data_IF_447167820246
#
_entry.id   IF_447167820246
#
_cell.length_a   1.000
_cell.length_b   1.000
_cell.length_c   1.000
_cell.angle_alpha   90.00
_cell.angle_beta   90.00
_cell.angle_gamma   90.00
#
_symmetry.space_group_name_H-M   'P 1'
#
loop_
_entity.id
_entity.type
_entity.pdbx_description
1 polymer ?
#
# COMPACT_ATOMS: atom_id res chain seq x y z
N UNK A 1 3.03 -9.30 13.85
CA UNK A 1 1.69 -9.03 13.44
C UNK A 1 1.37 -9.55 12.58
N UNK A 2 0.10 -10.20 12.04
CA UNK A 2 -0.18 -11.34 11.18
C UNK A 2 -0.52 -10.58 9.31
N UNK A 3 -0.92 -9.38 8.87
CA UNK A 3 -1.47 -9.11 7.94
C UNK A 3 -0.81 -7.47 8.37
N UNK A 4 0.05 -7.25 7.23
CA UNK A 4 0.15 -6.06 6.82
C UNK A 4 -0.19 -5.33 5.71
N UNK A 5 -1.25 -4.49 5.80
CA UNK A 5 -1.81 -4.08 4.29
C UNK A 5 -1.39 -2.67 3.74
N UNK A 6 -0.69 -2.55 2.77
CA UNK A 6 0.01 -1.50 2.05
C UNK A 6 -0.99 -0.86 1.07
N UNK A 7 -0.95 0.42 1.35
CA UNK A 7 -1.79 1.10 -0.08
C UNK A 7 -0.79 2.15 -0.57
N UNK A 8 -0.14 1.64 -1.67
CA UNK A 8 0.72 2.03 -2.74
C UNK A 8 0.79 3.61 -2.97
N UNK A 9 1.99 4.28 -2.85
CA UNK A 9 2.30 5.61 -3.22
C UNK A 9 1.95 5.86 -4.51
N UNK A 10 -0.16 6.13 -5.06
CA UNK A 10 0.32 6.25 -6.84
C UNK A 10 0.89 7.99 -6.71
N UNK A 11 0.85 8.36 -5.76
CA UNK A 11 0.99 10.22 -6.80
C UNK A 11 1.88 10.49 -7.28
N UNK A 12 3.72 9.91 -8.12
CA UNK A 12 3.91 10.43 -8.90
C UNK A 12 3.51 8.98 -9.97
N UNK A 13 3.54 8.00 -10.05
CA UNK A 13 3.06 7.25 -11.35
C UNK A 13 1.77 6.97 -12.01
N UNK A 14 0.72 7.82 -11.26
CA UNK A 14 -0.54 8.40 -11.46
C UNK A 14 -0.78 9.94 -11.73
N UNK A 15 -0.13 10.58 -11.45
CA UNK A 15 -0.24 12.00 -11.74
C UNK A 15 0.80 12.80 -12.48
N UNK A 16 2.30 11.80 -12.71
CA UNK A 16 3.43 12.75 -13.23
C UNK A 16 3.67 14.01 -12.05
N UNK A 17 4.08 14.87 -13.16
CA UNK A 17 4.92 16.53 -12.42
C UNK A 17 3.54 17.24 -11.72
N UNK A 18 1.98 16.31 -12.19
CA UNK A 18 1.26 17.08 -11.06
C UNK A 18 0.86 16.19 -9.54
N UNK A 19 1.69 15.72 -9.48
CA UNK A 19 1.65 14.53 -7.61
C UNK A 19 1.62 15.93 -6.64
N UNK A 20 2.26 16.73 -6.95
CA UNK A 20 2.03 17.48 -5.74
C UNK A 20 0.62 18.26 -5.78
N UNK A 21 -0.50 17.83 -6.48
CA UNK A 21 -1.68 18.39 -6.21
C UNK A 21 -2.40 17.39 -5.98
N UNK A 22 -2.34 16.57 -6.21
CA UNK A 22 -3.09 14.94 -6.11
C UNK A 22 -3.63 14.79 -4.54
N UNK A 23 -4.62 14.37 -4.70
CA UNK A 23 -5.38 14.43 -3.61
C UNK A 23 -5.30 13.64 -3.21
N UNK A 24 -5.47 13.09 -1.39
CA UNK A 24 -5.02 12.25 -0.53
C UNK A 24 -6.28 12.47 0.42
N UNK A 25 -6.39 10.65 -0.19
CA UNK A 25 -8.22 10.06 0.76
C UNK A 25 -7.60 9.33 1.51
N UNK A 26 -8.65 9.17 2.52
CA UNK A 26 -8.49 8.03 3.34
C UNK A 26 -8.84 6.73 2.75
N UNK A 27 -7.77 5.58 3.20
CA UNK A 27 -7.90 4.40 2.96
C UNK A 27 -8.90 3.26 3.16
N UNK A 28 -10.17 3.47 2.71
CA UNK A 28 -11.51 2.92 2.93
C UNK A 28 -11.68 1.77 2.76
N UNK A 29 -11.16 1.20 1.80
CA UNK A 29 -10.74 -0.58 1.66
C UNK A 29 -9.74 -1.14 2.34
N UNK A 30 -8.52 -0.44 2.42
CA UNK A 30 -7.90 -1.04 3.63
C UNK A 30 -8.47 -1.13 4.80
N UNK A 31 -9.14 -0.06 5.39
CA UNK A 31 -10.03 0.03 6.41
C UNK A 31 -10.72 -1.01 7.09
N UNK A 32 -11.84 -1.12 5.92
CA UNK A 32 -12.39 -2.30 5.97
C UNK A 32 -12.00 -3.80 5.76
N UNK A 33 -10.76 -4.07 5.29
CA UNK A 33 -10.02 -5.42 4.96
C UNK A 33 -9.77 -5.56 6.91
N UNK A 34 -8.96 -4.74 7.08
CA UNK A 34 -8.23 -4.54 8.39
C UNK A 34 -9.59 -4.68 9.45
N UNK A 35 -11.03 -4.00 9.39
CA UNK A 35 -11.79 -4.21 10.50
C UNK A 35 -11.89 -5.69 10.06
N UNK A 36 -12.15 -6.46 9.06
CA UNK A 36 -12.57 -8.05 8.35
C UNK A 36 -11.74 -8.78 9.27
N UNK A 37 -10.66 -8.57 9.39
CA UNK A 37 -9.20 -9.08 9.69
C UNK A 37 -9.03 -9.18 10.96
N UNK A 38 -9.59 -8.42 11.66
CA UNK A 38 -9.29 -7.99 13.22
C UNK A 38 -10.49 -8.60 13.52
N UNK A 39 -11.94 -8.75 13.31
CA UNK A 39 -12.80 -9.59 13.28
C UNK A 39 -12.74 -10.80 13.69
N UNK A 40 -12.00 -11.34 12.69
CA UNK A 40 -11.25 -13.28 12.79
C UNK A 40 -9.50 -13.10 13.73
N UNK A 41 -9.81 -12.20 14.21
CA UNK A 41 -8.89 -12.86 15.26
C UNK A 41 -7.41 -12.38 14.83
N UNK A 42 -7.06 -11.67 14.03
CA UNK A 42 -5.82 -12.05 13.37
C UNK A 42 -5.38 -10.23 13.73
N UNK A 43 -3.94 -10.42 13.70
CA UNK A 43 -2.84 -8.91 14.47
C UNK A 43 -2.88 -7.73 12.57
N UNK A 44 -3.90 -6.65 12.52
CA UNK A 44 -3.40 -6.40 11.52
C UNK A 44 -3.22 -4.69 11.79
N UNK A 45 -2.04 -4.24 10.72
CA UNK A 45 -1.61 -2.83 11.00
C UNK A 45 -1.36 -2.42 9.07
N UNK A 46 -1.72 -1.16 9.10
CA UNK A 46 -1.85 -0.49 7.76
C UNK A 46 -0.66 0.81 7.86
N UNK A 47 -0.40 0.39 6.19
CA UNK A 47 0.93 0.96 5.85
C UNK A 47 0.46 2.41 4.71
N UNK A 48 0.12 3.19 4.80
CA UNK A 48 -0.29 4.47 3.89
C UNK A 48 0.21 4.88 3.28
N UNK A 49 1.35 4.32 2.42
CA UNK A 49 2.66 4.80 2.26
C UNK A 49 2.07 5.97 1.13
N UNK A 50 0.43 6.69 0.66
CA UNK A 50 0.87 7.31 -0.15
C UNK A 50 0.08 8.80 0.65
N UNK A 51 -0.49 8.65 2.11
CA UNK A 51 -0.68 9.38 2.72
C UNK A 51 0.81 10.08 3.28
N UNK A 52 1.67 9.12 3.61
CA UNK A 52 2.99 9.62 3.92
C UNK A 52 3.90 10.08 2.86
N UNK A 53 3.53 9.69 1.54
CA UNK A 53 4.65 9.72 0.39
C UNK A 53 5.88 9.22 0.20
N UNK A 54 5.61 7.79 1.29
CA UNK A 54 7.10 7.28 0.64
C UNK A 54 7.31 6.59 -0.50
N UNK A 55 8.64 6.51 -1.04
CA UNK A 55 8.80 5.69 -2.02
C UNK A 55 9.25 4.56 -1.85
N UNK A 56 8.94 3.74 -3.01
CA UNK A 56 8.87 2.24 -3.16
C UNK A 56 9.94 1.91 -2.09
N UNK A 57 11.13 2.43 -1.94
CA UNK A 57 12.15 1.56 -1.52
C UNK A 57 12.10 1.94 0.28
N UNK A 58 11.66 2.77 0.92
CA UNK A 58 10.99 2.84 1.98
C UNK A 58 9.96 2.05 2.68
N UNK A 59 9.40 1.56 1.45
CA UNK A 59 7.94 0.67 1.83
C UNK A 59 8.25 -0.78 1.68
N UNK A 60 9.41 -0.95 0.96
CA UNK A 60 10.25 -2.74 1.56
C UNK A 60 10.82 -2.49 2.39
N UNK A 61 11.65 -1.50 2.90
CA UNK A 61 12.32 -1.16 4.10
C UNK A 61 11.44 -1.39 5.90
N UNK A 62 10.15 -1.04 5.32
CA UNK A 62 9.16 -1.19 6.32
C UNK A 62 8.74 -2.18 6.73
N UNK A 63 7.98 -3.10 5.47
CA UNK A 63 7.89 -4.38 5.38
C UNK A 63 9.14 -5.68 6.12
N UNK A 64 10.52 -5.11 5.63
CA UNK A 64 11.43 -5.88 6.04
C UNK A 64 11.33 -5.81 7.77
N UNK A 65 11.59 -4.48 8.04
CA UNK A 65 11.18 -3.77 9.50
C UNK A 65 10.16 -4.55 10.36
N UNK A 66 9.01 -4.79 9.94
CA UNK A 66 7.70 -5.03 10.32
C UNK A 66 7.68 -6.72 10.54
N UNK A 67 8.19 -7.40 9.84
CA UNK A 67 8.27 -8.85 9.49
C UNK A 67 7.04 -9.53 9.56
N UNK A 68 5.94 -8.62 8.91
CA UNK A 68 4.53 -9.64 8.66
C UNK A 68 4.51 -10.81 8.34
N UNK A 69 3.47 -11.46 8.70
CA UNK A 69 3.71 -13.04 8.26
C UNK A 69 2.87 -13.04 6.39
N UNK A 70 2.05 -11.82 6.21
CA UNK A 70 1.83 -11.55 4.87
C UNK A 70 1.36 -9.95 4.77
N UNK A 71 2.22 -9.86 3.41
CA UNK A 71 2.22 -8.10 3.08
C UNK A 71 1.26 -8.10 1.67
N UNK A 72 0.23 -7.23 1.54
CA UNK A 72 -0.71 -6.95 1.02
C UNK A 72 -0.73 -5.97 -0.14
N UNK A 73 -0.65 -5.58 -0.91
CA UNK A 73 -0.97 -4.50 -1.65
C UNK A 73 -2.26 -4.20 -1.98
N UNK A 74 -2.82 -3.28 -1.10
CA UNK A 74 -4.23 -2.73 -1.24
C UNK A 74 -4.20 -1.37 -2.70
N UNK A 75 -4.58 -2.25 -3.63
CA UNK A 75 -4.84 -1.57 -5.21
C UNK A 75 -6.08 -0.92 -5.70
N UNK A 76 -6.73 -0.07 -5.68
CA UNK A 76 -7.86 0.28 -5.31
C UNK A 76 -8.18 2.20 -6.02
N UNK A 77 -9.02 2.00 -6.82
CA UNK A 77 -9.24 3.41 -6.98
C UNK A 77 -10.72 3.83 -7.03
N UNK A 78 -11.68 4.84 -7.15
CA UNK A 78 -12.74 5.18 -7.34
C UNK A 78 -13.49 4.36 -8.32
N UNK A 79 -13.06 4.24 -9.52
CA UNK A 79 -13.66 3.52 -10.70
C UNK A 79 -12.63 2.91 -11.16
N UNK A 80 -13.11 1.69 -11.99
CA UNK A 80 -11.82 0.86 -12.74
C UNK A 80 -10.39 1.63 -13.45
N UNK A 81 -10.98 2.80 -13.81
CA UNK A 81 -9.70 3.54 -14.65
C UNK A 81 -8.43 3.53 -13.09
N UNK A 82 -9.25 4.40 -12.61
CA UNK A 82 -8.82 4.83 -11.59
C UNK A 82 -7.70 3.72 -10.61
N UNK A 83 -7.98 2.55 -10.18
CA UNK A 83 -7.54 1.39 -10.00
C UNK A 83 -6.40 1.02 -10.67
N UNK A 84 -6.80 1.05 -12.08
CA UNK A 84 -5.72 0.74 -13.26
C UNK A 84 -4.73 1.53 -13.17
N UNK A 85 -4.82 2.87 -12.87
CA UNK A 85 -3.89 3.88 -13.04
C UNK A 85 -2.99 3.52 -11.15
N UNK A 86 -3.58 3.00 -10.51
CA UNK A 86 -2.63 2.63 -9.26
C UNK A 86 -1.49 1.61 -8.97
N UNK A 87 -2.30 0.63 -10.50
CA UNK A 87 -1.55 -0.34 -10.52
C UNK A 87 0.38 -0.55 -10.79
N UNK A 88 0.88 0.73 -11.19
CA UNK A 88 2.10 0.61 -11.17
C UNK A 88 3.23 0.84 -9.96
N UNK A 89 2.47 1.22 -9.29
CA UNK A 89 3.04 2.02 -7.83
C UNK A 89 2.61 0.51 -6.92
N UNK A 90 2.06 -0.30 -7.33
CA UNK A 90 1.16 -1.35 -6.49
C UNK A 90 2.54 -2.26 -6.93
N UNK A 91 2.95 -2.19 -8.54
CA UNK A 91 4.12 -3.26 -9.20
C UNK A 91 5.73 -3.10 -8.53
N UNK A 92 5.38 -1.51 -8.25
CA UNK A 92 7.44 -1.05 -8.16
C UNK A 92 7.37 -1.47 -5.85
N UNK A 93 5.94 -1.36 -5.49
CA UNK A 93 6.16 -1.75 -3.54
C UNK A 93 6.49 -2.83 -3.59
N UNK A 94 5.56 -3.94 -4.50
CA UNK A 94 5.72 -5.38 -4.39
C UNK A 94 7.34 -5.70 -5.08
N UNK A 95 7.75 -5.20 -5.81
CA UNK A 95 9.30 -5.33 -6.19
C UNK A 95 10.20 -5.07 -4.82
N UNK A 96 10.10 -3.95 -4.21
CA UNK A 96 10.94 -3.37 -3.53
C UNK A 96 10.48 -4.41 -1.94
N UNK A 97 9.23 -4.87 -1.95
CA UNK A 97 9.27 -5.54 -0.79
C UNK A 97 10.19 -6.78 -1.07
N UNK A 98 9.59 -7.55 -2.36
CA UNK A 98 10.05 -9.02 -3.01
C UNK A 98 12.02 -8.89 -2.67
N UNK A 99 12.24 -7.89 -2.93
CA UNK A 99 14.05 -7.31 -2.56
C UNK A 99 14.46 -7.25 -1.19
N UNK A 100 13.59 -6.86 -0.22
CA UNK A 100 13.85 -6.29 0.78
C UNK A 100 13.16 -7.44 1.87
N UNK A 101 12.66 -8.24 2.19
CA UNK A 101 11.60 -9.37 2.32
C UNK A 101 11.46 -10.40 1.66
N UNK A 102 12.59 -11.49 1.45
CA UNK A 102 12.54 -12.26 -0.09
C UNK A 102 11.93 -13.60 0.90
N UNK A 103 11.67 -13.72 1.58
CA UNK A 103 10.34 -14.74 1.94
C UNK A 103 8.94 -14.34 2.58
#
# INVERSE_FOLDING_TARGET
MDVLLIVPNSRGPAYGSLARFAAVEPPVWAGLLATFLLQKGYGVEILDAHALDLPAGQIGQAVADAKPRLAVAVAYGHQPSASTQTMPAAREALRAIRQAAPW
#
